data_IF_845541250005
#
_entry.id   IF_845541250005
#
_cell.length_a   1.000
_cell.length_b   1.000
_cell.length_c   1.000
_cell.angle_alpha   90.00
_cell.angle_beta   90.00
_cell.angle_gamma   90.00
#
_symmetry.space_group_name_H-M   'P 1'
#
loop_
_entity.id
_entity.type
_entity.pdbx_description
1 polymer ?
#
# COMPACT_ATOMS: atom_id res chain seq x y z
N UNK A 1 -15.50 20.05 17.85
CA UNK A 1 -14.34 19.50 18.20
C UNK A 1 -13.33 19.59 16.54
N UNK A 2 -12.27 20.10 16.97
CA UNK A 2 -11.32 20.44 15.61
C UNK A 2 -10.50 18.89 15.73
N UNK A 3 -11.04 18.06 14.36
CA UNK A 3 -10.54 17.09 14.06
C UNK A 3 -8.97 17.40 14.17
N UNK A 4 -8.09 16.18 14.96
CA UNK A 4 -6.57 16.50 14.63
C UNK A 4 -6.27 15.90 13.69
N UNK A 5 -6.82 14.80 13.00
CA UNK A 5 -6.04 14.24 11.98
C UNK A 5 -6.16 14.80 10.92
N UNK A 6 -7.57 15.75 10.76
CA UNK A 6 -8.01 16.30 9.36
C UNK A 6 -8.59 15.66 8.33
N UNK A 7 -9.13 15.76 7.50
CA UNK A 7 -9.76 14.65 6.30
C UNK A 7 -9.02 14.30 5.10
N UNK A 8 -7.92 14.54 4.97
CA UNK A 8 -6.70 13.93 4.09
C UNK A 8 -6.31 12.63 4.84
N UNK A 9 -5.79 13.01 5.62
CA UNK A 9 -5.16 11.65 6.44
C UNK A 9 -6.93 10.15 7.33
N UNK A 10 -7.54 11.23 6.83
CA UNK A 10 -9.17 10.24 7.36
C UNK A 10 -9.18 9.16 6.17
N UNK A 11 -9.05 9.99 4.70
CA UNK A 11 -9.11 9.33 3.48
C UNK A 11 -8.07 8.27 3.22
N UNK A 12 -6.86 8.69 3.86
CA UNK A 12 -5.52 7.73 3.49
C UNK A 12 -6.07 6.60 3.85
N UNK A 13 -6.30 6.91 5.59
CA UNK A 13 -6.29 5.65 6.58
C UNK A 13 -7.32 4.45 6.06
N UNK A 14 -8.80 5.33 5.25
CA UNK A 14 -9.56 4.37 4.92
C UNK A 14 -8.87 3.49 3.54
N UNK A 15 -7.99 4.15 2.87
CA UNK A 15 -7.94 3.80 1.73
C UNK A 15 -6.84 2.27 1.74
N UNK A 16 -5.80 2.78 3.45
CA UNK A 16 -5.35 1.89 3.97
C UNK A 16 -5.85 0.48 4.15
N UNK A 17 -6.95 0.75 5.04
CA UNK A 17 -7.93 0.01 5.42
C UNK A 17 -8.24 -1.14 4.09
N UNK A 18 -8.98 -0.38 2.78
CA UNK A 18 -9.04 -1.36 1.84
C UNK A 18 -7.89 -1.87 1.28
N UNK A 19 -6.75 -0.99 1.00
CA UNK A 19 -5.83 -2.05 0.23
C UNK A 19 -5.83 -3.60 1.34
N UNK A 20 -5.43 -3.26 2.69
CA UNK A 20 -5.26 -4.16 3.48
C UNK A 20 -6.18 -5.82 3.48
N UNK A 21 -7.82 -4.63 3.18
CA UNK A 21 -8.28 -6.26 2.85
C UNK A 21 -8.28 -6.79 1.29
N UNK A 22 -7.98 -5.82 0.66
CA UNK A 22 -7.86 -6.13 -1.43
C UNK A 22 -6.16 -7.01 -1.21
N UNK A 23 -5.52 -6.79 -0.16
CA UNK A 23 -4.35 -7.93 -0.11
C UNK A 23 -4.76 -9.13 0.73
N UNK A 24 -5.06 -9.04 2.04
CA UNK A 24 -5.40 -10.32 2.20
C UNK A 24 -6.55 -11.24 1.59
N UNK A 25 -7.17 -10.41 0.89
CA UNK A 25 -7.73 -11.56 -0.39
C UNK A 25 -7.15 -12.04 -1.27
N UNK A 26 -6.12 -11.70 -1.54
CA UNK A 26 -5.26 -12.06 -2.46
C UNK A 26 -5.09 -13.46 -3.19
N UNK A 27 -4.60 -14.17 -1.61
CA UNK A 27 -4.47 -15.84 -1.56
C UNK A 27 -5.58 -16.29 -1.98
N UNK A 28 -6.55 -15.53 -2.08
CA UNK A 28 -8.19 -16.72 -1.96
C UNK A 28 -8.50 -16.31 -3.84
N UNK A 29 -7.87 -15.00 -4.03
CA UNK A 29 -8.48 -14.49 -5.51
C UNK A 29 -7.13 -15.51 -6.63
N UNK A 30 -6.14 -15.75 -5.98
CA UNK A 30 -5.15 -16.85 -6.56
C UNK A 30 -5.34 -17.76 -6.94
N UNK A 31 -6.42 -18.53 -6.15
CA UNK A 31 -7.10 -19.90 -6.42
C UNK A 31 -8.03 -19.77 -7.37
N UNK A 32 -8.30 -19.13 -7.90
CA UNK A 32 -9.23 -18.62 -8.92
C UNK A 32 -8.95 -18.17 -10.31
N UNK A 33 -7.59 -17.45 -9.98
CA UNK A 33 -6.98 -16.78 -11.33
C UNK A 33 -5.11 -16.68 -11.12
N UNK A 34 -4.42 -17.58 -11.65
CA UNK A 34 -3.47 -18.29 -11.16
C UNK A 34 -2.12 -16.94 -11.60
N UNK A 35 -2.41 -16.08 -12.37
CA UNK A 35 -1.86 -14.60 -12.75
C UNK A 35 -2.03 -13.35 -11.85
N UNK A 36 -3.07 -13.42 -10.07
CA UNK A 36 -3.13 -12.77 -9.29
C UNK A 36 -2.16 -13.14 -7.95
N UNK A 37 -1.77 -12.03 -7.82
CA UNK A 37 -0.45 -12.30 -6.44
C UNK A 37 0.13 -11.05 -6.06
N UNK A 38 0.58 -11.24 -4.64
CA UNK A 38 1.35 -9.92 -4.35
C UNK A 38 2.58 -9.51 -5.07
N UNK A 39 2.65 -8.26 -5.48
CA UNK A 39 4.12 -7.41 -5.91
C UNK A 39 4.97 -7.64 -4.66
N UNK A 40 5.82 -8.15 -4.57
CA UNK A 40 6.95 -7.77 -3.63
C UNK A 40 8.45 -8.04 -4.02
N UNK A 41 8.60 -7.00 -3.76
CA UNK A 41 10.04 -6.61 -4.16
C UNK A 41 10.65 -6.99 -6.07
N UNK A 42 9.54 -6.66 -6.70
CA UNK A 42 9.30 -6.33 -8.20
C UNK A 42 9.02 -8.56 -8.78
N UNK A 43 8.74 -8.87 -7.85
CA UNK A 43 8.46 -10.86 -7.87
C UNK A 43 7.09 -10.56 -7.67
N UNK A 44 6.48 -10.93 -8.53
CA UNK A 44 4.98 -11.46 -8.59
C UNK A 44 4.79 -12.77 -7.90
N UNK A 45 4.44 -12.96 -6.03
CA UNK A 45 4.34 -14.18 -5.31
C UNK A 45 3.71 -14.92 -5.73
N UNK A 46 3.26 -16.37 -5.72
CA UNK A 46 2.38 -17.50 -5.71
C UNK A 46 2.45 -18.38 -4.57
N UNK A 47 1.64 -19.27 -4.45
CA UNK A 47 1.45 -20.30 -3.55
C UNK A 47 1.71 -19.84 -1.98
N UNK A 48 2.34 -20.53 -1.50
CA UNK A 48 2.95 -20.30 0.21
C UNK A 48 3.39 -19.46 0.00
N UNK A 49 4.15 -18.27 -0.59
CA UNK A 49 5.09 -17.41 -0.63
C UNK A 49 3.32 -16.40 -0.14
N UNK A 50 2.65 -16.50 -1.95
CA UNK A 50 1.56 -15.51 -1.51
C UNK A 50 0.71 -15.30 -0.27
N UNK A 51 -0.04 -16.79 0.49
CA UNK A 51 -0.72 -17.16 1.18
C UNK A 51 0.16 -16.38 2.23
N UNK A 52 1.73 -16.00 2.79
CA UNK A 52 1.79 -15.89 3.62
C UNK A 52 2.12 -14.09 3.94
N UNK A 53 2.54 -13.85 2.72
CA UNK A 53 3.41 -12.18 2.65
C UNK A 53 1.94 -11.20 2.53
N UNK A 54 1.03 -11.77 1.67
CA UNK A 54 0.10 -10.88 1.79
C UNK A 54 -1.23 -10.64 2.84
N UNK A 55 -1.34 -11.46 3.57
CA UNK A 55 -1.70 -11.12 4.82
C UNK A 55 -0.98 -10.42 5.93
N UNK A 56 0.58 -10.78 5.91
CA UNK A 56 1.62 -9.91 6.88
C UNK A 56 1.19 -8.50 6.18
N UNK A 57 1.29 -7.84 4.93
CA UNK A 57 0.98 -7.09 4.17
C UNK A 57 -0.23 -6.33 4.43
N UNK A 58 -1.24 -6.71 4.38
CA UNK A 58 -2.45 -6.53 5.25
C UNK A 58 -2.36 -5.96 6.21
N UNK A 59 -2.19 -6.77 7.65
CA UNK A 59 -1.87 -6.59 8.97
C UNK A 59 -1.13 -5.17 9.08
N UNK A 60 0.04 -5.11 8.25
CA UNK A 60 0.57 -3.88 8.06
C UNK A 60 0.03 -2.78 7.79
N UNK A 61 -0.80 -3.12 6.99
CA UNK A 61 -1.65 -2.02 6.63
C UNK A 61 -2.83 -1.46 7.78
N UNK A 62 -3.46 -2.12 8.47
CA UNK A 62 -3.98 -1.79 9.13
C UNK A 62 -3.86 -1.32 10.57
N UNK A 63 -2.35 -2.47 10.73
CA UNK A 63 -1.81 -1.08 12.14
C UNK A 63 -0.89 0.14 11.62
N UNK A 64 -0.79 0.30 10.42
CA UNK A 64 -0.62 1.67 9.82
C UNK A 64 -1.71 2.53 9.78
N UNK A 65 -2.86 2.34 8.91
CA UNK A 65 -4.11 3.09 9.48
C UNK A 65 -4.80 2.97 10.81
N UNK A 66 -4.49 2.45 11.97
CA UNK A 66 -4.70 2.87 13.06
C UNK A 66 -3.89 3.87 13.89
N UNK A 67 -2.74 3.52 13.27
CA UNK A 67 -1.65 4.73 13.67
C UNK A 67 -1.68 6.19 12.90
N UNK A 68 -2.49 6.04 11.72
CA UNK A 68 -2.60 7.26 10.87
C UNK A 68 -4.24 7.76 11.68
N UNK A 69 -5.22 7.33 11.83
CA UNK A 69 -6.19 7.40 12.87
C UNK A 69 -6.51 7.79 14.34
N UNK A 70 -5.58 7.37 14.99
CA UNK A 70 -5.27 7.66 16.31
C UNK A 70 -3.98 8.71 16.20
N UNK A 71 -3.07 9.57 15.50
CA UNK A 71 -2.37 10.21 15.54
C UNK A 71 -0.96 9.82 16.31
N UNK A 72 -0.48 8.30 16.26
CA UNK A 72 0.29 8.02 16.67
C UNK A 72 1.73 7.98 15.89
N UNK A 73 2.98 8.38 16.61
CA UNK A 73 3.78 8.73 16.33
C UNK A 73 4.54 7.43 15.58
N UNK A 74 4.23 6.38 16.10
CA UNK A 74 4.88 5.21 15.46
C UNK A 74 4.41 5.12 13.63
N UNK A 75 3.39 5.44 13.24
CA UNK A 75 3.01 5.82 11.50
C UNK A 75 3.71 6.88 10.96
N UNK A 76 4.66 7.69 11.58
CA UNK A 76 5.44 8.70 10.76
C UNK A 76 7.02 7.28 10.05
N UNK A 77 7.33 6.88 11.29
CA UNK A 77 8.31 5.95 10.62
C UNK A 77 7.76 4.96 9.50
N UNK A 78 7.01 3.81 9.88
CA UNK A 78 5.93 3.97 8.77
C UNK A 78 5.57 3.93 7.48
N UNK A 79 4.83 5.46 7.76
CA UNK A 79 4.55 6.25 6.09
C UNK A 79 6.44 6.28 5.17
N UNK A 80 7.19 6.51 6.18
CA UNK A 80 8.24 6.81 5.53
C UNK A 80 8.90 5.23 4.90
N UNK A 81 8.59 4.44 5.68
CA UNK A 81 9.22 2.99 5.28
C UNK A 81 8.00 2.64 3.91
N UNK A 82 6.75 2.63 4.35
CA UNK A 82 6.13 2.28 3.37
C UNK A 82 5.94 2.94 1.89
N UNK A 83 6.51 4.38 1.86
CA UNK A 83 6.83 5.20 0.65
C UNK A 83 7.91 5.20 -0.13
N UNK A 84 8.76 5.13 0.56
CA UNK A 84 10.14 3.98 -0.09
C UNK A 84 9.78 3.01 -0.66
N UNK A 85 9.06 1.52 -0.14
CA UNK A 85 8.51 0.63 -0.81
C UNK A 85 7.59 0.54 -1.59
N UNK A 86 6.76 1.84 -1.72
CA UNK A 86 6.19 1.73 -3.01
C UNK A 86 6.46 2.56 -4.13
N UNK A 87 7.54 3.30 -4.26
CA UNK A 87 8.20 3.38 -5.37
C UNK A 87 9.16 2.65 -5.73
N UNK A 88 10.49 1.65 -4.74
CA UNK A 88 10.71 1.04 -5.04
C UNK A 88 10.49 -0.54 -5.88
N UNK A 89 9.44 -0.50 -5.09
CA UNK A 89 8.76 -2.12 -5.54
C UNK A 89 8.38 -1.67 -7.45
N UNK A 90 7.42 -1.07 -7.46
CA UNK A 90 7.18 -1.29 -9.13
C UNK A 90 8.56 -1.11 -9.99
N UNK A 91 9.20 -0.01 -9.38
CA UNK A 91 10.49 0.15 -10.38
C UNK A 91 11.21 -1.03 -10.86
N UNK A 92 11.08 -1.93 -9.77
CA UNK A 92 11.93 -3.24 -9.59
C UNK A 92 10.77 -4.09 -10.40
N UNK A 93 9.63 -4.57 -10.39
CA UNK A 93 8.70 -4.88 -11.57
C UNK A 93 8.40 -4.24 -12.53
N UNK A 94 8.89 -3.45 -12.83
CA UNK A 94 9.15 -2.81 -14.43
C UNK A 94 10.49 -3.28 -14.88
N UNK A 95 11.82 -3.51 -14.00
CA UNK A 95 12.80 -4.54 -14.57
C UNK A 95 12.95 -5.38 -14.25
N UNK A 96 12.47 -6.39 -13.66
CA UNK A 96 12.21 -7.79 -13.26
C UNK A 96 11.48 -8.22 -14.20
N UNK A 97 10.38 -7.92 -14.44
CA UNK A 97 9.47 -8.32 -15.24
C UNK A 97 9.07 -7.51 -16.53
N UNK A 98 10.16 -7.46 -17.32
CA UNK A 98 9.95 -7.10 -18.84
C UNK A 98 8.82 -7.81 -19.91
N UNK A 99 7.69 -6.78 -19.80
CA UNK A 99 6.17 -7.34 -21.01
C UNK A 99 5.75 -8.24 -20.57
N UNK A 100 5.02 -8.73 -19.44
CA UNK A 100 3.83 -9.64 -19.19
C UNK A 100 2.73 -8.81 -19.15
N UNK A 101 2.24 -7.64 -19.82
CA UNK A 101 1.11 -7.02 -19.83
C UNK A 101 -0.02 -7.73 -20.49
N UNK A 102 -0.37 -8.69 -19.95
CA UNK A 102 -1.59 -9.48 -20.20
C UNK A 102 -2.92 -8.38 -20.11
N UNK A 103 -3.50 -7.87 -21.61
CA UNK A 103 -4.57 -7.68 -21.49
C UNK A 103 -5.46 -6.55 -20.57
N UNK A 104 -4.85 -5.54 -19.99
CA UNK A 104 -4.63 -4.44 -19.09
C UNK A 104 -4.59 -3.28 -19.87
N UNK A 105 -6.33 -2.58 -20.03
CA UNK A 105 -6.01 -1.12 -20.45
C UNK A 105 -4.53 -0.29 -19.61
N UNK A 106 -4.22 -0.01 -20.57
CA UNK A 106 -3.28 0.94 -20.10
C UNK A 106 -2.99 2.31 -19.52
N UNK A 107 -4.53 3.30 -19.67
CA UNK A 107 -4.79 3.94 -18.49
C UNK A 107 -5.31 3.96 -17.17
N UNK A 108 -5.68 2.46 -16.78
CA UNK A 108 -5.81 1.98 -16.07
C UNK A 108 -5.16 2.08 -15.16
N UNK A 109 -3.50 1.19 -16.03
CA UNK A 109 -2.43 0.91 -15.00
C UNK A 109 -1.65 1.68 -14.72
N UNK A 110 -1.76 2.96 -15.25
CA UNK A 110 -1.13 4.49 -15.45
C UNK A 110 -1.68 4.55 -13.89
N UNK A 111 -2.96 4.89 -13.87
CA UNK A 111 -3.80 5.34 -12.87
C UNK A 111 -3.34 4.40 -11.12
N UNK A 112 -3.43 3.92 -11.33
CA UNK A 112 -3.28 2.46 -10.10
C UNK A 112 -1.50 3.06 -9.99
N UNK A 113 -1.24 2.93 -10.53
CA UNK A 113 0.43 3.08 -10.54
C UNK A 113 0.49 4.80 -9.75
N UNK A 114 -0.26 5.68 -10.73
CA UNK A 114 0.22 6.97 -10.41
C UNK A 114 -0.85 7.23 -8.78
N UNK A 115 -1.55 6.84 -8.42
CA UNK A 115 -2.53 6.50 -7.29
C UNK A 115 -1.39 6.02 -6.18
N UNK A 116 -0.65 4.91 -6.47
CA UNK A 116 0.07 3.29 -5.58
C UNK A 116 1.61 5.02 -5.16
N UNK A 117 1.68 5.83 -6.18
CA UNK A 117 2.74 6.34 -5.47
C UNK A 117 2.87 7.70 -4.85
N UNK A 118 1.29 8.16 -5.62
CA UNK A 118 1.00 9.37 -4.51
C UNK A 118 0.43 9.34 -3.44
N UNK A 119 -0.13 8.53 -3.07
CA UNK A 119 -1.18 8.51 -1.71
C UNK A 119 -0.16 7.95 -0.46
N UNK A 120 0.91 7.34 -0.62
CA UNK A 120 2.01 6.79 0.36
C UNK A 120 2.94 8.27 0.48
N UNK A 121 3.26 8.81 -0.84
CA UNK A 121 4.10 10.36 -0.60
C UNK A 121 3.35 11.08 0.32
N UNK A 122 2.54 11.61 -0.36
CA UNK A 122 0.92 12.65 0.44
C UNK A 122 1.21 12.37 1.58
N UNK A 123 1.22 10.94 2.12
CA UNK A 123 0.82 10.54 3.44
C UNK A 123 1.79 10.76 4.60
N UNK A 124 3.41 10.72 4.05
CA UNK A 124 4.19 10.61 4.70
C UNK A 124 4.50 12.09 4.67
N UNK A 125 4.53 12.86 3.59
CA UNK A 125 4.72 14.58 3.73
C UNK A 125 3.50 15.40 4.98
N UNK A 126 2.50 14.90 4.71
CA UNK A 126 1.51 15.28 5.91
C UNK A 126 1.89 14.85 7.28
N UNK A 127 2.09 13.74 7.85
CA UNK A 127 2.78 12.59 8.80
C UNK A 127 3.92 13.80 9.58
N UNK A 128 4.84 14.66 8.65
CA UNK A 128 5.97 14.28 8.74
C UNK A 128 5.60 16.35 9.20
N UNK A 129 4.69 16.99 8.35
CA UNK A 129 4.31 18.19 8.84
C UNK A 129 3.57 18.43 9.97
N UNK A 130 2.84 17.57 10.16
CA UNK A 130 2.62 17.55 11.69
C UNK A 130 2.87 16.23 12.69
N UNK A 131 4.16 16.34 12.63
CA UNK A 131 4.79 15.35 13.55
C UNK A 131 4.59 15.94 15.24
N UNK A 132 4.69 17.25 15.61
CA UNK A 132 4.58 17.36 16.27
C UNK A 132 2.88 17.44 17.25
N UNK A 133 1.88 16.74 16.64
CA UNK A 133 0.51 16.49 16.70
C UNK A 133 0.46 15.26 17.15
N UNK A 134 1.17 14.39 16.92
CA UNK A 134 1.65 13.08 17.07
C UNK A 134 1.77 12.55 18.39
N UNK A 135 1.27 11.40 19.14
CA UNK A 135 1.36 11.36 20.55
C UNK A 135 1.72 9.97 20.28
#
# INVERSE_FOLDING_TARGET
MKQKRGPWLTIFAIGYILLAISDMLKPYQQTRSPGVGLVFFGHKLTATANLIIAPLFGIFFVIYAIGIWRMKRYALPMSLAYAVYAVLNPLLFNFVFHGSNGSSNPIVLMIVYAVGLAVPIATAVILTQRRAELT
#
